data_IF_714713211720
#
_entry.id   IF_714713211720
#
_cell.length_a   1.000
_cell.length_b   1.000
_cell.length_c   1.000
_cell.angle_alpha   90.00
_cell.angle_beta   90.00
_cell.angle_gamma   90.00
#
_symmetry.space_group_name_H-M   'P 1'
#
loop_
_entity.id
_entity.type
_entity.pdbx_description
1 polymer ?
#
# COMPACT_ATOMS: atom_id res chain seq x y z
N UNK A 1 -70.46 -22.87 19.30
CA UNK A 1 -70.18 -23.68 18.32
C UNK A 1 -69.93 -22.80 16.91
N UNK A 2 -67.90 -23.15 16.76
CA UNK A 2 -68.06 -23.37 15.14
C UNK A 2 -66.66 -23.25 14.49
N UNK A 3 -66.30 -24.65 13.94
CA UNK A 3 -65.71 -25.11 12.74
C UNK A 3 -64.03 -25.00 13.23
N UNK A 4 -63.50 -26.39 13.52
CA UNK A 4 -62.23 -26.87 12.70
C UNK A 4 -62.39 -26.57 11.31
N UNK A 5 -61.04 -25.96 10.91
CA UNK A 5 -60.51 -27.19 9.40
C UNK A 5 -59.08 -26.62 9.20
N UNK A 6 -58.44 -27.58 9.57
CA UNK A 6 -57.24 -28.45 9.19
C UNK A 6 -56.21 -27.09 7.80
N UNK A 7 -54.75 -28.11 7.67
CA UNK A 7 -53.73 -28.12 6.88
C UNK A 7 -52.76 -26.55 6.16
N UNK A 8 -51.57 -27.00 6.51
CA UNK A 8 -50.75 -27.98 5.85
C UNK A 8 -49.55 -27.39 6.43
N UNK A 9 -48.38 -28.08 6.61
CA UNK A 9 -47.07 -27.79 6.95
C UNK A 9 -45.98 -27.26 5.70
N UNK A 10 -45.10 -26.18 6.04
CA UNK A 10 -43.65 -27.01 5.28
C UNK A 10 -43.11 -25.80 6.27
N UNK A 11 -41.44 -26.49 6.70
CA UNK A 11 -40.41 -25.98 6.90
C UNK A 11 -39.48 -25.62 5.52
N UNK A 12 -38.81 -24.47 6.03
CA UNK A 12 -37.36 -24.05 5.26
C UNK A 12 -36.86 -23.21 5.67
N UNK A 13 -35.56 -23.61 6.75
CA UNK A 13 -34.58 -23.28 7.04
C UNK A 13 -33.37 -22.73 6.14
N UNK A 14 -32.86 -21.42 5.78
CA UNK A 14 -32.04 -20.73 5.68
C UNK A 14 -31.27 -20.27 6.07
N UNK A 15 -30.05 -20.85 6.07
CA UNK A 15 -28.88 -20.43 6.46
C UNK A 15 -28.07 -19.59 5.68
N UNK A 16 -28.26 -18.05 5.76
CA UNK A 16 -27.89 -17.03 4.29
C UNK A 16 -26.39 -16.75 5.08
N UNK A 17 -25.52 -17.63 5.19
CA UNK A 17 -23.79 -17.23 4.76
C UNK A 17 -23.70 -16.24 3.68
N UNK A 18 -23.61 -14.97 4.26
CA UNK A 18 -23.30 -13.73 3.02
C UNK A 18 -21.73 -13.41 3.14
N UNK A 19 -21.05 -14.30 2.01
CA UNK A 19 -19.76 -13.94 1.43
C UNK A 19 -20.11 -12.27 1.07
N UNK A 20 -19.41 -11.86 1.43
CA UNK A 20 -19.19 -9.97 0.74
C UNK A 20 -18.12 -10.28 -0.49
N UNK A 21 -18.22 -10.57 -1.56
CA UNK A 21 -17.94 -10.64 -3.01
C UNK A 21 -17.34 -8.69 -2.90
N UNK A 22 -16.04 -8.58 -2.38
CA UNK A 22 -15.59 -7.00 -2.55
C UNK A 22 -15.65 -6.94 -4.28
N UNK A 23 -16.16 -6.42 -5.16
CA UNK A 23 -16.02 -6.05 -6.65
C UNK A 23 -16.74 -4.82 -6.91
N UNK A 24 -16.82 -3.93 -6.61
CA UNK A 24 -16.68 -2.84 -6.95
C UNK A 24 -16.69 -2.38 -7.73
N UNK A 25 -16.89 -2.32 -8.81
CA UNK A 25 -16.33 -1.36 -10.21
C UNK A 25 -17.28 -0.22 -10.21
N UNK A 26 -16.82 0.74 -9.62
CA UNK A 26 -16.95 2.50 -10.23
C UNK A 26 -16.45 2.95 -11.14
N UNK A 27 -16.66 2.24 -12.41
CA UNK A 27 -16.02 2.84 -13.85
C UNK A 27 -16.90 4.29 -14.53
N UNK A 28 -16.48 5.21 -14.41
CA UNK A 28 -17.42 6.49 -15.11
C UNK A 28 -17.30 5.97 -15.97
N UNK A 29 -18.28 7.51 -17.37
CA UNK A 29 -18.45 7.45 -18.27
C UNK A 29 -17.53 7.02 -19.56
N UNK A 30 -16.00 6.95 -19.15
CA UNK A 30 -14.85 6.76 -19.96
C UNK A 30 -14.26 5.56 -19.82
N UNK A 31 -14.52 4.44 -18.65
CA UNK A 31 -14.38 3.31 -18.53
C UNK A 31 -12.84 3.78 -17.65
N UNK A 32 -12.45 4.57 -17.16
CA UNK A 32 -11.29 4.73 -15.73
C UNK A 32 -11.66 4.03 -14.47
N UNK A 33 -10.79 2.94 -14.41
CA UNK A 33 -10.91 2.04 -13.38
C UNK A 33 -9.83 2.57 -12.42
N UNK A 34 -10.20 1.55 -11.04
CA UNK A 34 -8.84 2.00 -10.20
C UNK A 34 -8.44 0.82 -9.57
N UNK A 35 -7.39 -0.03 -9.12
CA UNK A 35 -6.67 -0.92 -8.80
C UNK A 35 -5.82 -0.61 -7.80
N UNK A 36 -6.05 -1.29 -6.51
CA UNK A 36 -5.32 -1.30 -5.33
C UNK A 36 -4.34 -2.52 -5.49
N UNK A 37 -2.80 -2.09 -5.19
CA UNK A 37 -1.76 -2.87 -4.97
C UNK A 37 -1.18 -2.58 -3.48
N UNK A 38 -1.25 -4.09 -2.70
CA UNK A 38 -0.98 -3.99 -1.58
C UNK A 38 -0.15 -5.07 -1.33
N UNK A 39 0.75 -5.03 -1.01
CA UNK A 39 2.20 -6.34 0.18
C UNK A 39 2.92 -5.83 1.09
N UNK A 40 3.04 -6.84 1.64
CA UNK A 40 4.13 -6.65 3.27
C UNK A 40 5.49 -6.96 2.91
N UNK A 41 6.15 -7.10 1.87
CA UNK A 41 7.31 -7.54 1.54
C UNK A 41 8.01 -6.14 0.89
N UNK A 42 9.38 -5.36 1.11
CA UNK A 42 9.53 -4.46 0.34
C UNK A 42 10.07 -4.87 -0.96
N UNK A 43 9.93 -3.82 -1.68
CA UNK A 43 10.80 -3.31 -2.84
C UNK A 43 12.29 -3.83 -3.22
N UNK A 44 13.52 -4.46 -3.59
CA UNK A 44 14.30 -4.35 -4.10
C UNK A 44 14.69 -2.93 -4.88
N UNK A 45 15.50 -2.14 -4.41
CA UNK A 45 15.67 -0.85 -5.17
C UNK A 45 16.47 -0.73 -6.15
N UNK A 46 17.28 -1.94 -6.68
CA UNK A 46 17.97 -1.83 -8.03
C UNK A 46 16.50 -2.10 -9.14
N UNK A 47 15.80 -3.43 -8.50
CA UNK A 47 15.03 -3.75 -9.65
C UNK A 47 13.48 -3.22 -9.52
N UNK A 48 13.07 -1.99 -8.80
CA UNK A 48 12.25 -0.75 -8.66
C UNK A 48 12.59 0.11 -9.59
N UNK A 49 14.03 0.61 -9.42
CA UNK A 49 14.50 1.58 -10.48
C UNK A 49 14.37 1.48 -11.75
N UNK A 50 15.17 0.10 -12.13
CA UNK A 50 15.07 -0.58 -13.04
C UNK A 50 13.10 -0.72 -14.07
N UNK A 51 12.38 -1.22 -12.79
CA UNK A 51 11.14 -1.03 -13.98
C UNK A 51 10.62 0.40 -13.75
N UNK A 52 11.13 1.21 -13.22
CA UNK A 52 10.55 2.48 -13.42
C UNK A 52 11.20 3.43 -14.77
N UNK A 53 12.55 2.99 -15.38
CA UNK A 53 13.27 3.19 -15.76
C UNK A 53 12.47 2.65 -17.67
N UNK A 54 11.92 1.46 -17.15
CA UNK A 54 11.90 0.89 -18.32
C UNK A 54 10.48 1.32 -19.34
N UNK A 55 10.34 0.66 -20.27
CA UNK A 55 8.94 1.18 -21.61
C UNK A 55 7.86 0.44 -20.61
N UNK A 56 7.89 -0.46 -20.06
CA UNK A 56 6.81 -1.58 -19.85
C UNK A 56 6.73 -1.51 -18.38
N UNK A 57 6.45 0.07 -17.81
CA UNK A 57 6.23 0.36 -16.18
C UNK A 57 4.64 -0.44 -16.26
N UNK A 58 3.59 0.29 -15.36
CA UNK A 58 2.36 -0.11 -15.35
C UNK A 58 1.37 0.38 -16.41
N UNK A 59 1.71 -0.76 -17.31
CA UNK A 59 0.92 -0.59 -18.13
C UNK A 59 -0.82 -0.36 -18.55
N UNK A 60 -1.12 0.32 -19.23
CA UNK A 60 -2.74 1.35 -18.95
C UNK A 60 -2.52 2.24 -17.86
N UNK A 61 -1.65 2.48 -17.18
CA UNK A 61 -1.98 3.43 -15.87
C UNK A 61 -1.78 4.67 -16.35
N UNK A 62 -2.82 5.40 -16.02
CA UNK A 62 -2.47 7.12 -16.43
C UNK A 62 -2.25 7.76 -15.21
N UNK A 63 -2.45 7.36 -14.30
CA UNK A 63 -1.85 7.63 -12.58
C UNK A 63 -1.67 6.91 -12.37
N UNK A 64 -0.50 7.15 -11.27
CA UNK A 64 -0.24 5.93 -9.59
C UNK A 64 -0.18 6.80 -8.48
N UNK A 65 -0.78 7.00 -7.61
CA UNK A 65 -0.03 7.53 -5.87
C UNK A 65 -0.08 6.17 -5.00
N UNK A 66 0.53 6.53 -3.66
CA UNK A 66 0.44 6.12 -2.71
C UNK A 66 2.21 6.28 -1.91
N UNK A 67 2.43 4.92 -1.19
CA UNK A 67 3.54 4.83 -0.71
C UNK A 67 3.94 3.44 -0.42
N UNK A 68 5.55 3.54 -0.84
CA UNK A 68 5.96 1.71 -0.92
C UNK A 68 6.41 1.63 0.09
N UNK A 69 7.12 0.66 0.23
CA UNK A 69 8.72 0.25 1.44
C UNK A 69 9.35 -0.58 0.57
N UNK A 70 10.80 0.07 0.43
CA UNK A 70 11.89 -0.35 -0.09
C UNK A 70 12.87 -1.02 0.90
N UNK A 71 13.34 -1.94 0.55
CA UNK A 71 14.21 -2.58 1.31
C UNK A 71 15.51 -1.66 1.73
N UNK A 72 16.36 -0.91 1.04
CA UNK A 72 17.51 -0.50 1.62
C UNK A 72 17.29 1.17 2.31
N UNK A 73 15.99 0.82 2.90
CA UNK A 73 14.96 2.61 3.05
C UNK A 73 14.43 2.08 4.18
N UNK A 74 14.63 0.76 5.06
CA UNK A 74 13.95 0.51 5.93
C UNK A 74 13.06 1.00 6.65
N UNK A 75 13.91 2.10 7.25
CA UNK A 75 12.73 3.00 8.42
C UNK A 75 12.18 3.66 7.84
N UNK A 76 12.10 4.21 6.59
CA UNK A 76 11.12 5.51 5.87
C UNK A 76 10.08 5.15 4.73
N UNK A 77 9.00 5.53 4.64
CA UNK A 77 8.31 5.50 4.28
C UNK A 77 8.13 6.23 2.73
N UNK A 78 8.58 5.72 1.31
CA UNK A 78 8.49 6.41 0.34
C UNK A 78 7.11 7.01 -0.22
N UNK A 79 7.13 8.12 -0.22
CA UNK A 79 5.99 8.30 -0.81
C UNK A 79 6.40 8.07 -2.64
N UNK A 80 5.12 7.85 -3.40
CA UNK A 80 4.79 7.47 -4.92
C UNK A 80 4.36 7.78 -5.58
N UNK A 81 4.42 9.25 -6.61
CA UNK A 81 3.88 9.81 -7.31
C UNK A 81 4.44 9.51 -8.59
N UNK A 82 3.29 9.22 -9.57
CA UNK A 82 3.54 8.69 -11.23
C UNK A 82 2.38 8.72 -11.74
N UNK A 83 2.85 9.64 -13.22
CA UNK A 83 1.86 10.54 -14.15
C UNK A 83 2.47 10.03 -15.44
N UNK A 84 1.54 9.32 -16.27
CA UNK A 84 2.29 8.91 -17.28
C UNK A 84 3.64 7.78 -17.22
N UNK A 85 4.87 8.36 -17.99
CA UNK A 85 5.89 7.66 -17.93
C UNK A 85 6.56 8.48 -16.73
N UNK A 86 6.16 9.92 -16.17
CA UNK A 86 7.02 10.28 -15.05
C UNK A 86 6.58 9.83 -13.50
N UNK A 87 7.62 9.27 -12.71
CA UNK A 87 7.26 8.77 -11.68
C UNK A 87 8.18 9.66 -10.69
N UNK A 88 7.79 10.36 -9.35
CA UNK A 88 8.71 10.61 -8.62
C UNK A 88 8.46 9.94 -7.29
N UNK A 89 9.69 9.76 -6.46
CA UNK A 89 9.60 9.03 -5.32
C UNK A 89 10.52 10.09 -3.96
N UNK A 90 9.39 10.43 -3.30
CA UNK A 90 10.31 11.69 -2.12
C UNK A 90 9.78 10.81 -0.53
N UNK A 91 10.11 11.27 0.28
CA UNK A 91 10.63 10.75 1.50
C UNK A 91 9.05 10.97 1.99
N UNK A 92 8.32 9.85 2.77
CA UNK A 92 6.87 9.75 3.44
C UNK A 92 6.80 9.69 5.13
N UNK A 93 8.19 10.45 5.83
CA UNK A 93 8.23 10.19 6.93
C UNK A 93 8.96 8.48 7.30
N UNK A 94 9.12 8.69 8.45
CA UNK A 94 9.25 7.61 9.55
C UNK A 94 8.34 6.47 9.64
N UNK A 95 8.17 5.39 9.18
CA UNK A 95 7.07 4.45 9.92
C UNK A 95 7.34 4.59 11.11
N UNK A 96 5.96 4.32 12.19
CA UNK A 96 5.76 4.28 13.23
C UNK A 96 6.39 3.19 14.14
N UNK A 97 6.69 1.92 13.52
CA UNK A 97 7.32 0.65 13.76
C UNK A 97 8.91 0.70 13.68
N UNK A 98 9.73 2.09 13.23
CA UNK A 98 11.04 2.62 13.03
C UNK A 98 11.28 3.72 14.21
N UNK A 99 9.98 4.51 14.63
CA UNK A 99 10.34 5.24 15.53
C UNK A 99 8.86 5.32 16.64
N UNK A 100 9.11 5.20 18.00
CA UNK A 100 7.82 5.32 18.68
C UNK A 100 7.33 6.47 19.45
N UNK A 101 8.40 7.41 18.88
CA UNK A 101 8.08 9.21 18.97
C UNK A 101 6.19 9.46 19.24
N UNK A 102 5.62 8.91 18.19
CA UNK A 102 4.25 8.94 18.00
C UNK A 102 3.22 8.56 19.55
N UNK A 103 3.87 7.54 19.81
CA UNK A 103 3.49 7.50 21.59
C UNK A 103 3.41 8.60 22.23
N UNK A 104 4.16 9.50 22.23
CA UNK A 104 4.24 10.38 22.96
C UNK A 104 3.72 11.54 21.96
N UNK A 105 3.38 11.63 21.13
CA UNK A 105 2.74 12.49 20.31
C UNK A 105 1.35 12.95 20.55
N UNK A 106 0.46 11.35 20.49
CA UNK A 106 -0.40 10.86 20.73
C UNK A 106 -0.66 10.82 22.06
N UNK A 107 0.24 10.35 23.39
CA UNK A 107 -0.40 10.23 24.76
C UNK A 107 -1.43 10.75 25.43
N UNK A 108 -2.65 11.42 24.88
CA UNK A 108 -4.16 12.11 25.06
C UNK A 108 -4.74 11.39 24.21
N UNK A 109 -4.70 10.96 23.35
CA UNK A 109 -5.44 10.02 22.38
C UNK A 109 -4.98 8.49 22.49
N UNK A 110 -5.13 7.76 23.44
CA UNK A 110 -4.89 5.99 23.36
C UNK A 110 -5.54 5.43 22.33
N UNK A 111 -6.84 6.00 21.72
CA UNK A 111 -7.49 5.04 20.86
C UNK A 111 -6.98 5.16 19.39
N UNK A 112 -6.27 6.46 19.02
CA UNK A 112 -5.45 6.62 18.41
C UNK A 112 -4.49 5.79 18.32
N UNK A 113 -3.50 5.95 19.13
CA UNK A 113 -2.37 4.71 19.48
C UNK A 113 -3.15 3.19 19.21
N UNK A 114 -4.01 2.82 19.72
CA UNK A 114 -4.49 1.94 19.31
C UNK A 114 -4.79 1.14 17.86
N UNK A 115 -5.51 2.66 17.32
CA UNK A 115 -5.69 1.97 15.67
C UNK A 115 -4.49 2.04 14.72
N UNK A 116 -3.36 2.94 15.15
CA UNK A 116 -2.31 2.46 14.88
C UNK A 116 -1.32 1.22 14.85
N UNK A 117 -1.66 1.20 16.52
CA UNK A 117 -0.85 -0.33 15.80
C UNK A 117 -1.47 -1.88 15.77
N UNK A 118 -3.05 -1.11 15.52
CA UNK A 118 -3.91 -2.64 14.91
C UNK A 118 -3.59 -3.38 13.83
N UNK A 119 -2.62 -1.94 13.17
CA UNK A 119 -2.26 -2.13 11.37
C UNK A 119 -0.87 -2.58 11.68
N UNK A 120 -0.64 -2.97 12.97
CA UNK A 120 0.77 -3.82 12.34
C UNK A 120 1.11 -5.19 12.73
N UNK A 121 2.39 -5.68 11.72
CA UNK A 121 2.34 -7.17 11.16
C UNK A 121 3.90 -7.18 11.94
N UNK A 122 3.65 -8.16 12.47
CA UNK A 122 5.41 -9.08 12.49
C UNK A 122 6.22 -9.39 11.35
N UNK A 123 7.05 -9.39 10.86
CA UNK A 123 8.24 -8.86 12.23
C UNK A 123 8.05 -7.34 11.86
N UNK A 124 7.74 -6.44 10.73
CA UNK A 124 8.10 -5.01 10.37
C UNK A 124 7.07 -3.77 10.64
N UNK A 125 6.12 -4.60 11.56
CA UNK A 125 5.02 -3.52 11.91
C UNK A 125 4.29 -2.84 10.91
N UNK A 126 4.16 -1.79 10.90
CA UNK A 126 3.16 -0.83 9.91
C UNK A 126 3.58 -0.85 8.67
N UNK A 127 4.97 -1.27 8.00
CA UNK A 127 5.50 -1.32 6.94
C UNK A 127 5.01 -1.69 6.20
N UNK A 128 4.81 -1.33 4.43
CA UNK A 128 3.67 -1.62 3.62
C UNK A 128 4.11 -0.95 2.07
N UNK A 129 3.95 -1.69 0.70
CA UNK A 129 3.39 -1.29 0.03
C UNK A 129 1.81 -0.80 -0.55
N UNK A 130 1.69 0.19 -0.64
CA UNK A 130 0.23 0.90 -0.62
C UNK A 130 0.05 1.84 -2.15
N UNK A 131 -0.41 0.80 -3.15
CA UNK A 131 -0.57 1.89 -4.40
C UNK A 131 -1.96 1.82 -4.88
N UNK A 132 -2.31 3.47 -5.70
CA UNK A 132 -3.64 3.14 -6.09
C UNK A 132 -3.00 3.46 -7.64
N UNK A 133 -3.55 2.28 -8.53
CA UNK A 133 -3.07 2.91 -9.95
C UNK A 133 -4.60 3.04 -11.01
N UNK A 134 -4.49 4.40 -11.36
CA UNK A 134 -5.63 4.80 -12.24
C UNK A 134 -5.01 4.44 -13.66
N UNK A 135 -6.38 4.10 -14.42
CA UNK A 135 -6.33 3.71 -15.54
C UNK A 135 -7.29 3.26 -16.63
N UNK A 136 -6.90 2.87 -17.88
CA UNK A 136 -8.09 2.79 -18.56
C UNK A 136 -7.48 0.93 -18.96
N UNK A 137 -8.37 0.14 -19.10
CA UNK A 137 -8.15 -1.17 -20.08
C UNK A 137 -6.89 -2.18 -18.39
N UNK A 138 -7.08 -1.72 -17.51
CA UNK A 138 -5.91 -1.76 -16.03
C UNK A 138 -6.56 -3.69 -16.20
N UNK A 139 -5.22 -4.55 -16.36
CA UNK A 139 -5.28 -5.40 -16.23
C UNK A 139 -4.24 -5.91 -14.49
N UNK A 140 -4.97 -5.87 -13.12
CA UNK A 140 -5.27 -6.48 -12.30
C UNK A 140 -3.51 -7.33 -12.31
N UNK A 141 -3.86 -8.43 -12.95
CA UNK A 141 -3.44 -10.01 -12.43
C UNK A 141 -1.79 -9.45 -13.31
N UNK A 142 -1.81 -8.52 -14.08
CA UNK A 142 -0.36 -8.04 -14.96
C UNK A 142 0.30 -7.13 -14.26
N UNK A 143 -0.76 -6.24 -14.24
CA UNK A 143 -0.13 -4.90 -13.04
C UNK A 143 0.57 -5.32 -11.25
N UNK A 144 -0.23 -6.54 -11.02
CA UNK A 144 0.27 -7.03 -9.52
C UNK A 144 1.57 -8.16 -9.94
N UNK A 145 1.83 -8.76 -11.05
CA UNK A 145 3.02 -9.16 -11.64
C UNK A 145 3.91 -8.78 -11.76
N UNK A 146 3.93 -7.26 -12.28
CA UNK A 146 4.99 -6.50 -13.17
C UNK A 146 5.46 -6.15 -11.51
N UNK A 147 4.85 -5.43 -10.66
CA UNK A 147 5.14 -4.72 -9.44
C UNK A 147 5.97 -6.06 -8.67
N UNK A 148 5.23 -7.20 -8.56
CA UNK A 148 5.63 -8.28 -7.81
C UNK A 148 7.12 -8.88 -8.32
N UNK A 149 7.67 -8.31 -9.61
CA UNK A 149 8.99 -8.47 -9.94
C UNK A 149 9.92 -7.78 -9.32
N UNK A 150 9.55 -6.62 -8.78
CA UNK A 150 10.26 -5.94 -7.56
C UNK A 150 10.72 -6.52 -5.88
N UNK A 151 9.80 -7.23 -5.47
CA UNK A 151 9.21 -7.30 -4.15
C UNK A 151 10.69 -8.17 -4.26
N UNK A 152 11.31 -8.53 -3.00
CA UNK A 152 12.14 -9.09 -2.28
C UNK A 152 11.70 -10.49 -2.33
N UNK A 153 12.69 -11.36 -2.69
CA UNK A 153 12.90 -13.03 -2.98
C UNK A 153 12.84 -13.28 -1.26
N UNK A 154 12.26 -14.66 -1.12
CA UNK A 154 11.89 -15.10 0.05
C UNK A 154 13.66 -15.46 0.31
N UNK A 155 14.83 -15.61 0.10
CA UNK A 155 16.51 -15.57 0.21
C UNK A 155 16.71 -13.97 0.80
N UNK A 156 16.33 -13.12 0.06
CA UNK A 156 16.60 -11.67 0.14
C UNK A 156 16.01 -11.12 1.49
N UNK A 157 14.71 -11.95 1.57
CA UNK A 157 14.26 -11.37 2.96
C UNK A 157 14.68 -11.76 4.39
N UNK A 158 15.43 -13.09 4.37
CA UNK A 158 16.04 -13.62 4.96
C UNK A 158 17.19 -12.77 5.75
N UNK A 159 17.99 -12.36 4.41
CA UNK A 159 18.88 -11.10 5.16
C UNK A 159 18.63 -10.49 6.21
N UNK A 160 16.86 -9.39 5.84
CA UNK A 160 16.88 -8.97 7.26
C UNK A 160 17.33 -7.49 6.88
N UNK A 161 17.16 -6.45 7.70
CA UNK A 161 17.38 -4.87 7.68
C UNK A 161 18.82 -4.27 6.94
N UNK A 162 19.97 -4.62 7.93
CA UNK A 162 21.15 -5.03 7.77
C UNK A 162 21.92 -5.68 6.68
N UNK A 163 21.14 -6.56 5.71
CA UNK A 163 21.40 -7.23 4.60
C UNK A 163 20.96 -6.61 3.74
N UNK A 164 19.93 -5.71 3.69
CA UNK A 164 19.36 -4.87 2.88
C UNK A 164 19.66 -3.50 2.55
N UNK A 165 20.71 -2.78 3.39
CA UNK A 165 21.24 -1.62 3.67
C UNK A 165 22.64 -2.57 2.37
N UNK A 166 22.98 -2.98 2.10
CA UNK A 166 23.93 -3.33 1.37
C UNK A 166 24.07 -3.50 -0.09
N UNK A 167 22.25 -3.29 -0.22
CA UNK A 167 22.05 -3.71 -1.57
C UNK A 167 21.87 -2.14 -2.46
N UNK A 168 22.53 -2.51 -3.79
CA UNK A 168 22.83 -1.50 -4.76
C UNK A 168 21.64 -0.33 -4.76
N UNK A 169 21.21 0.65 -4.26
CA UNK A 169 20.25 1.93 -4.16
C UNK A 169 20.74 2.77 -5.12
N UNK A 170 20.26 2.84 -6.29
CA UNK A 170 20.17 3.76 -7.33
C UNK A 170 19.17 5.18 -7.04
N UNK A 171 18.45 4.80 -6.52
CA UNK A 171 17.81 6.62 -6.25
C UNK A 171 18.39 7.66 -5.35
N UNK A 172 17.91 8.68 -5.66
CA UNK A 172 18.80 9.65 -4.49
C UNK A 172 18.43 9.62 -3.63
N UNK A 173 19.51 10.73 -2.41
CA UNK A 173 18.91 10.56 -1.25
C UNK A 173 17.96 11.29 -0.89
N UNK A 174 17.40 11.64 0.04
CA UNK A 174 15.79 12.34 0.33
C UNK A 174 16.71 13.21 0.73
N UNK A 175 16.37 14.42 0.19
CA UNK A 175 17.15 15.98 1.47
C UNK A 175 16.54 16.18 2.61
N UNK A 176 17.47 15.96 3.50
CA UNK A 176 16.24 16.85 4.53
C UNK A 176 16.01 18.20 4.63
N UNK A 177 14.53 18.48 4.65
CA UNK A 177 14.16 19.74 4.17
C UNK A 177 14.18 20.63 5.63
N UNK A 178 15.45 20.76 6.19
CA UNK A 178 15.82 21.20 6.81
C UNK A 178 16.17 22.69 6.61
N UNK A 179 15.26 23.21 6.24
CA UNK A 179 15.40 25.00 5.79
C UNK A 179 14.20 25.13 6.50
N UNK A 180 14.61 25.51 8.03
CA UNK A 180 14.47 26.85 8.84
C UNK A 180 13.98 27.73 7.93
N UNK A 181 12.68 28.67 7.70
CA UNK A 181 12.54 29.65 7.21
C UNK A 181 13.18 30.76 8.02
N UNK A 182 13.88 31.01 7.93
CA UNK A 182 15.12 32.24 8.46
C UNK A 182 13.75 33.48 7.99
N UNK A 183 13.03 34.15 8.84
CA UNK A 183 12.23 34.86 8.94
C UNK A 183 13.20 36.38 8.67
N UNK A 184 13.45 36.65 7.55
CA UNK A 184 13.43 38.09 6.74
C UNK A 184 13.47 39.44 7.98
N UNK A 185 13.80 39.55 8.97
CA UNK A 185 13.69 41.12 9.36
C UNK A 185 14.87 41.69 8.40
N UNK A 186 14.02 42.85 8.04
CA UNK A 186 14.71 43.80 7.67
C UNK A 186 13.14 44.98 6.87
#
# INVERSE_FOLDING_TARGET
DHHHHHHHDHQHKHDHHHKHDHGHKHGDHYGIISIIYRRRVPFHPARLSKLLDSKDQIKGSLRSKGFCWIASRHDVSVEWNMAGRMCGLTSGGVWYAADDSYKKDFEDDPELIRKIEADFQKPWGDRRIELVVIGIDLNQKEIEKTLDTCLLTPEELKLGPKGWEEFDDPFPKFEDDDEEDEEGED
#
